data_IF_093632301844
#
_entry.id   IF_093632301844
#
_cell.length_a   1.000
_cell.length_b   1.000
_cell.length_c   1.000
_cell.angle_alpha   90.00
_cell.angle_beta   90.00
_cell.angle_gamma   90.00
#
_symmetry.space_group_name_H-M   'P 1'
#
loop_
_entity.id
_entity.type
_entity.pdbx_description
1 polymer ?
#
# COMPACT_ATOMS: atom_id res chain seq x y z
N UNK A 1 -21.55 -15.68 44.79
CA UNK A 1 -21.28 -16.39 43.80
C UNK A 1 -21.88 -14.93 42.93
N UNK A 2 -20.64 -14.02 42.09
CA UNK A 2 -21.27 -13.49 40.82
C UNK A 2 -19.89 -12.96 40.47
N UNK A 3 -19.67 -13.69 39.74
CA UNK A 3 -18.16 -13.64 38.57
C UNK A 3 -19.52 -13.49 36.72
N UNK A 4 -19.39 -12.68 36.39
CA UNK A 4 -20.11 -12.14 34.76
C UNK A 4 -19.74 -10.86 35.14
N UNK A 5 -18.10 -10.50 34.12
CA UNK A 5 -18.05 -8.99 34.10
C UNK A 5 -16.88 -9.34 32.53
N UNK A 6 -15.83 -10.21 32.20
CA UNK A 6 -15.18 -10.03 31.09
C UNK A 6 -15.44 -10.53 29.84
N UNK A 7 -16.24 -10.70 29.00
CA UNK A 7 -16.81 -11.12 28.00
C UNK A 7 -17.46 -9.92 26.59
N UNK A 8 -17.31 -8.92 27.07
CA UNK A 8 -17.90 -7.51 26.29
C UNK A 8 -16.79 -6.91 25.39
N UNK A 9 -15.81 -6.95 25.59
CA UNK A 9 -14.86 -6.30 25.05
C UNK A 9 -14.30 -7.12 23.89
N UNK A 10 -13.90 -8.40 24.46
CA UNK A 10 -13.57 -9.48 23.20
C UNK A 10 -14.59 -9.96 22.42
N UNK A 11 -15.40 -10.08 22.45
CA UNK A 11 -16.77 -10.23 21.41
C UNK A 11 -17.20 -8.89 20.50
N UNK A 12 -16.57 -7.69 20.82
CA UNK A 12 -16.65 -6.47 20.32
C UNK A 12 -15.75 -6.47 19.23
N UNK A 13 -14.47 -6.90 19.51
CA UNK A 13 -13.06 -6.44 18.64
C UNK A 13 -12.95 -7.66 17.47
N UNK A 14 -13.63 -9.03 17.98
CA UNK A 14 -13.86 -10.33 17.00
C UNK A 14 -14.87 -10.14 16.19
N UNK A 15 -16.25 -9.41 16.71
CA UNK A 15 -16.51 -8.85 15.33
C UNK A 15 -16.14 -7.78 14.31
N UNK A 16 -15.33 -6.53 14.69
CA UNK A 16 -14.53 -5.74 13.88
C UNK A 16 -13.62 -6.45 13.39
N UNK A 17 -12.97 -7.40 13.70
CA UNK A 17 -11.93 -8.40 12.86
C UNK A 17 -12.84 -9.20 12.01
N UNK A 18 -14.15 -9.57 11.87
CA UNK A 18 -14.49 -10.09 11.14
C UNK A 18 -15.00 -9.36 10.01
N UNK A 19 -15.61 -8.12 10.39
CA UNK A 19 -15.44 -6.84 9.22
C UNK A 19 -14.55 -6.90 8.35
N UNK A 20 -13.90 -6.58 9.14
CA UNK A 20 -12.24 -6.23 8.72
C UNK A 20 -11.99 -7.29 7.50
N UNK A 21 -11.76 -8.32 7.75
CA UNK A 21 -11.58 -10.03 6.56
C UNK A 21 -12.68 -9.80 5.95
N UNK A 22 -13.67 -9.00 5.88
CA UNK A 22 -14.86 -9.33 4.90
C UNK A 22 -14.76 -8.39 4.35
N UNK A 23 -13.70 -7.08 4.37
CA UNK A 23 -13.98 -5.58 3.70
C UNK A 23 -12.41 -5.82 2.65
N UNK A 24 -11.37 -6.41 3.60
CA UNK A 24 -10.14 -6.90 3.17
C UNK A 24 -10.37 -7.55 1.82
N UNK A 25 -11.85 -8.78 2.15
CA UNK A 25 -11.93 -9.90 0.89
C UNK A 25 -12.76 -9.39 -0.50
N UNK A 26 -13.87 -8.47 0.05
CA UNK A 26 -14.41 -7.48 -0.75
C UNK A 26 -13.42 -6.66 -1.74
N UNK A 27 -12.66 -5.74 -1.20
CA UNK A 27 -11.52 -4.90 -1.33
C UNK A 27 -10.75 -6.24 -2.69
N UNK A 28 -10.02 -7.16 -2.08
CA UNK A 28 -9.22 -7.73 -2.75
C UNK A 28 -9.95 -8.52 -4.14
N UNK A 29 -11.28 -8.73 -4.14
CA UNK A 29 -12.53 -9.02 -5.28
C UNK A 29 -12.54 -8.26 -6.16
N UNK A 30 -12.75 -6.63 -5.64
CA UNK A 30 -12.98 -5.27 -6.48
C UNK A 30 -11.28 -5.64 -7.54
N UNK A 31 -10.68 -5.43 -7.01
CA UNK A 31 -9.39 -5.00 -7.73
C UNK A 31 -8.95 -5.97 -8.51
N UNK A 32 -9.29 -7.22 -8.35
CA UNK A 32 -8.77 -8.09 -8.96
C UNK A 32 -9.67 -8.26 -10.68
N UNK A 33 -11.10 -7.80 -10.47
CA UNK A 33 -12.25 -7.08 -11.62
C UNK A 33 -11.58 -6.57 -12.26
N UNK A 34 -10.57 -5.83 -12.11
CA UNK A 34 -9.81 -4.17 -12.99
C UNK A 34 -8.84 -4.58 -13.90
N UNK A 35 -8.97 -5.84 -13.00
CA UNK A 35 -6.78 -6.26 -14.19
C UNK A 35 -7.13 -7.39 -15.11
N UNK A 36 -8.23 -8.27 -15.85
CA UNK A 36 -8.77 -8.89 -16.16
C UNK A 36 -8.34 -8.62 -17.90
N UNK A 37 -7.02 -9.22 -18.62
CA UNK A 37 -6.57 -9.03 -19.66
C UNK A 37 -7.93 -9.24 -20.69
N UNK A 38 -8.32 -8.55 -21.81
CA UNK A 38 -8.96 -8.54 -22.43
C UNK A 38 -8.22 -9.81 -23.55
N UNK A 39 -9.05 -11.06 -23.41
CA UNK A 39 -9.06 -12.03 -24.21
C UNK A 39 -8.22 -12.24 -25.55
N UNK A 40 -6.75 -12.77 -25.91
CA UNK A 40 -6.33 -12.81 -26.80
C UNK A 40 -7.16 -13.60 -28.14
N UNK A 41 -7.65 -12.64 -29.05
CA UNK A 41 -7.97 -13.40 -30.48
C UNK A 41 -6.85 -14.39 -30.78
N UNK A 42 -7.31 -15.53 -30.78
CA UNK A 42 -6.86 -16.45 -31.52
C UNK A 42 -6.81 -16.57 -32.63
N UNK A 43 -6.21 -16.29 -33.93
CA UNK A 43 -6.05 -17.08 -35.35
C UNK A 43 -5.18 -17.88 -35.36
N UNK A 44 -5.82 -19.24 -35.80
CA UNK A 44 -4.87 -20.32 -36.10
C UNK A 44 -4.38 -20.18 -37.61
N UNK A 45 -3.07 -19.92 -37.47
CA UNK A 45 -2.74 -20.26 -39.41
C UNK A 45 -1.99 -21.77 -38.52
N UNK A 46 -1.99 -22.57 -39.64
CA UNK A 46 -1.56 -23.77 -39.74
C UNK A 46 -0.69 -23.74 -40.86
N UNK A 47 0.93 -23.68 -41.01
CA UNK A 47 0.99 -23.92 -41.93
C UNK A 47 2.52 -24.85 -41.80
N UNK A 48 2.82 -26.37 -42.48
CA UNK A 48 3.75 -27.23 -42.11
C UNK A 48 5.40 -26.90 -42.05
N UNK A 49 6.48 -26.71 -41.50
CA UNK A 49 7.39 -27.34 -41.75
C UNK A 49 8.56 -28.46 -41.57
N UNK A 50 9.09 -28.88 -42.41
CA UNK A 50 9.85 -30.68 -42.31
C UNK A 50 10.67 -30.26 -41.42
N UNK A 51 11.46 -31.19 -40.53
CA UNK A 51 12.24 -30.81 -40.15
C UNK A 51 13.37 -31.66 -40.92
N UNK A 52 15.01 -30.70 -40.89
CA UNK A 52 16.03 -31.25 -41.37
C UNK A 52 17.44 -31.22 -40.25
N UNK A 53 18.30 -31.77 -39.87
CA UNK A 53 18.93 -31.42 -38.82
C UNK A 53 20.64 -31.01 -39.21
N UNK A 54 21.17 -30.01 -38.53
CA UNK A 54 22.40 -29.53 -38.72
C UNK A 54 22.99 -28.57 -36.93
N UNK A 55 23.18 -28.75 -36.27
CA UNK A 55 24.71 -28.19 -35.47
C UNK A 55 24.75 -26.57 -36.08
N UNK A 56 25.24 -25.50 -34.99
CA UNK A 56 25.82 -24.63 -34.60
C UNK A 56 24.65 -23.41 -34.80
N UNK A 57 24.10 -22.95 -33.77
CA UNK A 57 24.39 -21.67 -33.49
C UNK A 57 24.18 -20.77 -31.74
N UNK A 58 25.06 -21.06 -31.29
CA UNK A 58 25.63 -20.74 -29.35
C UNK A 58 26.00 -19.41 -29.21
N UNK A 59 25.80 -18.59 -30.35
CA UNK A 59 26.14 -17.18 -29.89
C UNK A 59 25.40 -16.04 -30.26
N UNK A 60 24.27 -16.48 -30.68
CA UNK A 60 23.00 -15.02 -30.42
C UNK A 60 22.33 -14.76 -29.28
N UNK A 61 22.49 -15.51 -28.21
CA UNK A 61 22.14 -15.29 -26.60
C UNK A 61 22.69 -14.29 -25.89
N UNK A 62 23.34 -14.33 -26.49
CA UNK A 62 24.45 -13.53 -25.26
C UNK A 62 24.33 -11.63 -25.75
N UNK A 63 24.57 -11.46 -27.10
CA UNK A 63 23.68 -10.15 -27.42
C UNK A 63 22.36 -9.97 -27.19
N UNK A 64 21.72 -10.35 -27.44
CA UNK A 64 20.03 -9.91 -27.04
C UNK A 64 20.07 -9.44 -25.33
N UNK A 65 21.22 -10.26 -24.67
CA UNK A 65 21.14 -10.01 -23.34
C UNK A 65 21.44 -8.17 -22.80
N UNK A 66 22.46 -7.87 -23.62
CA UNK A 66 23.58 -6.62 -23.59
C UNK A 66 22.39 -5.53 -23.83
N UNK A 67 21.46 -5.51 -25.03
CA UNK A 67 20.52 -4.31 -25.83
C UNK A 67 19.73 -4.66 -24.29
N UNK A 68 18.96 -5.32 -24.04
CA UNK A 68 17.50 -5.30 -22.95
C UNK A 68 17.82 -4.36 -21.43
N UNK A 69 19.39 -4.75 -21.32
CA UNK A 69 20.37 -3.93 -20.04
C UNK A 69 20.19 -2.50 -20.77
N UNK A 70 21.26 -2.51 -21.58
CA UNK A 70 21.13 -1.19 -21.87
C UNK A 70 19.77 0.31 -21.34
N UNK A 71 18.76 -0.46 -22.28
CA UNK A 71 17.70 0.46 -22.49
C UNK A 71 17.08 -0.28 -21.27
N UNK A 72 16.63 -1.04 -20.50
CA UNK A 72 16.23 -0.53 -19.01
C UNK A 72 17.15 0.00 -18.37
N UNK A 73 18.31 0.16 -18.70
CA UNK A 73 19.36 1.57 -17.44
C UNK A 73 18.94 3.09 -18.21
N UNK A 74 18.65 3.64 -19.31
CA UNK A 74 18.61 4.31 -19.77
C UNK A 74 16.93 4.88 -19.39
N UNK A 75 15.88 4.51 -19.46
CA UNK A 75 14.31 3.69 -18.84
C UNK A 75 14.32 4.05 -17.87
N UNK A 76 15.57 3.53 -16.68
CA UNK A 76 15.40 4.25 -15.18
C UNK A 76 15.92 5.39 -15.14
N UNK A 77 16.98 5.54 -16.01
CA UNK A 77 17.78 6.88 -15.62
C UNK A 77 16.85 8.20 -16.02
N UNK A 78 15.85 8.09 -17.33
CA UNK A 78 15.16 9.13 -17.59
C UNK A 78 13.82 9.02 -16.68
N UNK A 79 13.62 8.41 -16.42
CA UNK A 79 12.41 8.01 -15.42
C UNK A 79 12.85 8.80 -13.84
N UNK A 80 13.75 8.51 -13.81
CA UNK A 80 14.49 9.27 -12.35
C UNK A 80 14.58 10.75 -12.04
N UNK A 81 15.24 11.20 -13.65
CA UNK A 81 15.01 12.64 -13.80
C UNK A 81 13.75 13.45 -14.04
N UNK A 82 12.61 12.65 -14.54
CA UNK A 82 11.62 13.55 -14.83
C UNK A 82 10.81 13.32 -13.44
N UNK A 83 10.86 12.47 -12.43
CA UNK A 83 10.73 12.45 -11.10
C UNK A 83 10.96 13.48 -9.89
N UNK A 84 12.27 13.78 -10.35
CA UNK A 84 12.92 14.95 -9.72
C UNK A 84 11.94 16.00 -9.15
N UNK A 85 10.97 16.69 -9.46
CA UNK A 85 10.05 17.51 -9.32
C UNK A 85 9.11 16.98 -7.97
N UNK A 86 8.40 15.65 -8.44
CA UNK A 86 7.67 14.98 -7.75
C UNK A 86 8.40 14.71 -6.07
N UNK A 87 9.97 14.47 -6.47
CA UNK A 87 10.55 13.82 -4.99
C UNK A 87 10.86 14.49 -4.15
N UNK A 88 11.08 16.07 -5.01
CA UNK A 88 11.48 17.29 -3.96
C UNK A 88 10.44 17.64 -3.56
N UNK A 89 8.94 17.36 -4.13
CA UNK A 89 7.46 17.73 -3.14
C UNK A 89 7.33 16.92 -1.97
N UNK A 90 7.42 15.82 -2.25
CA UNK A 90 7.11 14.53 -1.35
C UNK A 90 8.17 15.45 0.08
N UNK A 91 9.68 15.11 -0.54
CA UNK A 91 10.67 15.36 0.35
C UNK A 91 10.68 16.48 1.44
N UNK A 92 9.61 17.89 0.88
CA UNK A 92 9.60 19.34 1.24
C UNK A 92 8.33 19.32 2.18
N UNK A 93 7.57 18.68 1.82
CA UNK A 93 6.17 19.10 2.07
C UNK A 93 5.37 17.64 2.49
N UNK A 94 5.92 16.30 3.20
CA UNK A 94 5.21 15.43 3.24
C UNK A 94 5.73 15.70 4.84
N UNK A 95 4.37 15.11 5.76
CA UNK A 95 4.17 15.89 7.43
C UNK A 95 5.49 14.91 7.54
N UNK A 96 6.25 15.04 8.91
CA UNK A 96 7.24 14.58 9.71
C UNK A 96 6.21 14.17 11.43
N UNK A 97 7.00 12.58 11.37
CA UNK A 97 6.24 12.22 12.44
C UNK A 97 6.33 12.97 13.76
N UNK A 98 5.53 12.69 14.50
CA UNK A 98 5.33 13.04 15.37
C UNK A 98 6.10 12.88 16.92
N UNK A 99 6.62 13.69 17.62
CA UNK A 99 7.61 13.05 18.62
C UNK A 99 6.49 12.03 19.48
N UNK A 100 5.34 12.35 19.81
CA UNK A 100 4.34 11.28 20.87
C UNK A 100 3.20 10.54 19.44
N UNK A 101 3.95 9.38 19.08
CA UNK A 101 3.23 9.18 17.86
C UNK A 101 1.55 8.61 18.51
N UNK A 102 1.40 8.51 20.28
CA UNK A 102 0.25 7.26 20.39
C UNK A 102 -0.53 8.47 20.81
N UNK A 103 0.21 9.56 21.08
CA UNK A 103 -1.24 11.04 21.51
C UNK A 103 -1.63 11.76 20.16
N UNK A 104 -0.56 11.60 19.35
CA UNK A 104 -0.66 12.37 18.24
C UNK A 104 -1.63 11.60 17.04
N UNK A 105 -1.53 10.34 16.53
CA UNK A 105 -1.52 9.65 15.36
C UNK A 105 -2.74 10.26 14.62
N UNK A 106 -4.00 10.30 15.25
CA UNK A 106 -4.94 10.70 14.40
C UNK A 106 -4.81 12.11 13.89
N UNK A 107 -4.36 13.18 14.47
CA UNK A 107 -3.82 14.35 14.08
C UNK A 107 -2.59 14.19 12.99
N UNK A 108 -1.98 13.39 12.61
CA UNK A 108 -1.04 13.07 11.91
C UNK A 108 -1.40 12.57 10.76
N UNK A 109 -1.88 11.35 10.89
CA UNK A 109 -2.74 10.83 9.76
C UNK A 109 -3.93 11.88 8.80
N UNK A 110 -4.62 12.48 9.39
CA UNK A 110 -5.29 13.59 8.45
C UNK A 110 -4.82 14.61 8.36
N UNK A 111 -3.33 15.07 8.68
CA UNK A 111 -2.10 15.81 7.60
C UNK A 111 -1.87 15.48 6.72
N UNK A 112 -1.50 13.69 6.42
CA UNK A 112 -1.15 13.14 5.73
C UNK A 112 -2.30 12.78 4.85
N UNK A 113 -3.33 12.78 5.15
CA UNK A 113 -4.56 12.78 4.04
C UNK A 113 -4.64 14.51 3.02
N UNK A 114 -4.79 14.85 4.14
CA UNK A 114 -4.75 16.88 3.40
C UNK A 114 -3.66 17.14 2.68
N UNK A 115 -2.50 17.00 3.42
CA UNK A 115 -1.29 17.01 2.38
C UNK A 115 -1.08 16.37 1.24
N UNK A 116 -1.48 14.93 0.69
CA UNK A 116 -1.66 14.37 -0.11
C UNK A 116 -2.42 15.09 -0.96
N UNK A 117 -3.44 14.83 -1.00
CA UNK A 117 -4.61 15.87 -1.53
C UNK A 117 -4.42 17.15 -1.69
N UNK A 118 -3.82 18.13 -1.17
CA UNK A 118 -3.28 19.67 -1.53
C UNK A 118 -2.03 19.29 -2.74
N UNK A 119 -1.23 18.13 -2.46
CA UNK A 119 -0.39 17.93 -3.87
C UNK A 119 -0.81 17.27 -4.98
N UNK A 120 -2.01 16.50 -4.77
CA UNK A 120 -1.99 16.14 -6.26
C UNK A 120 -3.31 17.19 -6.82
N UNK A 121 -3.70 18.33 -5.89
CA UNK A 121 -4.70 19.59 -6.61
C UNK A 121 -3.43 19.97 -7.30
N UNK A 122 -2.65 20.76 -6.81
CA UNK A 122 -1.50 21.58 -6.93
C UNK A 122 -1.01 20.67 -8.23
N UNK A 123 -0.49 19.45 -8.28
CA UNK A 123 0.48 19.25 -9.22
C UNK A 123 -0.10 18.31 -10.45
N UNK A 124 -1.38 17.57 -10.06
CA UNK A 124 -1.37 17.14 -11.11
C UNK A 124 -1.67 17.76 -12.06
N UNK A 125 -2.45 18.54 -12.62
CA UNK A 125 -3.16 19.09 -13.88
C UNK A 125 -1.22 19.60 -14.69
N UNK A 126 -0.15 19.70 -14.00
CA UNK A 126 0.53 20.25 -15.20
C UNK A 126 1.54 18.80 -15.13
N UNK A 127 0.96 17.79 -14.40
CA UNK A 127 1.93 16.60 -14.35
C UNK A 127 0.91 15.36 -15.47
N UNK A 128 -0.29 15.75 -15.28
CA UNK A 128 -0.94 15.06 -16.18
C UNK A 128 -0.73 15.37 -17.55
N UNK A 129 -0.78 16.61 -18.25
CA UNK A 129 -0.14 17.09 -19.24
C UNK A 129 1.57 16.59 -19.79
N UNK A 130 2.20 16.29 -19.10
CA UNK A 130 3.60 16.09 -18.84
C UNK A 130 3.70 14.33 -19.27
N UNK A 131 2.29 13.76 -18.99
CA UNK A 131 2.15 12.14 -19.07
C UNK A 131 3.17 11.44 -17.24
N UNK A 132 2.94 12.25 -16.41
CA UNK A 132 3.93 12.24 -15.28
C UNK A 132 3.29 11.96 -13.82
N UNK A 133 1.54 11.97 -13.96
CA UNK A 133 0.64 11.94 -12.81
C UNK A 133 0.43 10.52 -12.00
N UNK A 134 1.37 9.08 -12.86
CA UNK A 134 1.92 8.19 -12.35
C UNK A 134 2.89 8.02 -11.64
N UNK A 135 3.80 8.59 -11.71
CA UNK A 135 4.87 8.97 -11.03
C UNK A 135 4.62 9.77 -9.89
N UNK A 136 3.71 10.77 -9.82
CA UNK A 136 2.89 11.38 -8.70
C UNK A 136 2.44 10.55 -7.84
N UNK A 137 1.58 9.91 -8.12
CA UNK A 137 0.60 8.57 -7.22
C UNK A 137 1.84 7.49 -6.78
N UNK A 138 2.57 7.26 -7.36
CA UNK A 138 3.70 6.37 -7.00
C UNK A 138 4.30 6.96 -5.70
N UNK A 139 5.17 8.04 -6.28
CA UNK A 139 6.33 8.52 -5.32
C UNK A 139 5.20 8.79 -3.56
N UNK A 140 4.23 9.82 -4.13
CA UNK A 140 3.61 9.90 -2.24
C UNK A 140 2.72 8.83 -2.06
N UNK A 141 2.49 7.32 -3.11
CA UNK A 141 2.07 6.08 -2.27
C UNK A 141 3.16 5.50 -1.84
N UNK A 142 4.54 5.12 -2.37
CA UNK A 142 6.04 4.77 -1.78
C UNK A 142 5.79 5.59 -0.23
N UNK A 143 5.92 6.81 -0.84
CA UNK A 143 6.17 7.90 0.62
C UNK A 143 5.17 7.29 2.18
N UNK A 144 3.56 7.63 1.88
CA UNK A 144 3.27 7.11 2.35
C UNK A 144 3.02 5.67 3.34
N UNK A 145 3.16 4.94 2.45
CA UNK A 145 4.08 3.46 3.24
C UNK A 145 4.88 3.30 3.77
N UNK A 146 5.91 3.99 3.34
CA UNK A 146 7.49 4.35 4.77
C UNK A 146 6.60 4.95 5.95
N UNK A 147 5.80 5.85 5.47
CA UNK A 147 5.39 6.71 7.04
C UNK A 147 4.56 6.03 7.47
N UNK A 148 4.39 5.24 6.69
CA UNK A 148 2.81 4.23 8.11
C UNK A 148 3.45 3.53 8.36
N UNK A 149 4.89 2.64 7.80
CA UNK A 149 5.56 1.79 8.76
C UNK A 149 6.57 2.18 9.70
N UNK A 150 6.63 3.11 9.87
CA UNK A 150 7.36 3.94 10.81
C UNK A 150 6.62 4.16 11.96
N UNK A 151 5.54 4.51 11.76
CA UNK A 151 4.21 4.56 12.55
C UNK A 151 4.00 3.26 13.12
N UNK A 152 4.09 2.44 12.62
CA UNK A 152 3.67 1.01 12.96
C UNK A 152 4.90 0.64 14.05
N UNK A 153 5.84 0.61 13.92
CA UNK A 153 7.27 0.28 14.50
C UNK A 153 6.78 1.16 16.15
N UNK A 154 5.99 2.33 15.91
CA UNK A 154 6.21 3.31 17.12
C UNK A 154 5.03 3.14 17.68
N UNK A 155 3.99 2.28 17.27
CA UNK A 155 2.40 1.87 18.28
C UNK A 155 2.79 1.00 18.68
N UNK A 156 2.46 1.76 20.20
CA UNK A 156 2.32 1.07 21.53
C UNK A 156 0.84 -0.01 22.13
N UNK A 157 0.30 1.02 21.58
CA UNK A 157 -1.55 0.21 22.09
C UNK A 157 -2.37 -0.44 20.95
N UNK A 158 -3.04 -1.21 21.17
CA UNK A 158 -3.55 -2.13 20.26
C UNK A 158 -4.63 -1.48 19.67
N UNK A 159 -5.25 -0.13 20.60
CA UNK A 159 -5.96 0.55 19.89
C UNK A 159 -5.28 1.63 18.82
N UNK A 160 -4.10 2.08 18.82
CA UNK A 160 -3.51 2.84 17.89
C UNK A 160 -3.29 2.12 16.70
N UNK A 161 -2.84 0.57 16.93
CA UNK A 161 -2.48 -0.27 15.88
C UNK A 161 -3.55 -0.41 15.28
N UNK A 162 -4.90 -0.81 15.55
CA UNK A 162 -6.44 -0.68 14.89
C UNK A 162 -6.30 0.03 14.18
N UNK A 163 -6.43 1.83 14.73
CA UNK A 163 -6.90 3.05 14.80
C UNK A 163 -5.83 3.13 13.14
N UNK A 164 -4.62 3.04 13.68
CA UNK A 164 -3.67 2.78 11.74
C UNK A 164 -3.66 2.28 10.42
N UNK A 165 -4.45 0.98 10.93
CA UNK A 165 -5.05 0.26 10.03
C UNK A 165 -6.47 0.35 9.43
N UNK A 166 -7.47 0.68 10.18
CA UNK A 166 -8.87 1.41 10.30
C UNK A 166 -8.31 2.08 9.03
N UNK A 167 -7.46 3.41 9.52
CA UNK A 167 -7.31 4.59 8.62
C UNK A 167 -6.90 4.10 7.22
N UNK A 168 -5.93 3.22 7.24
CA UNK A 168 -5.19 2.59 5.80
C UNK A 168 -6.32 2.21 4.74
N UNK A 169 -7.70 1.09 5.54
CA UNK A 169 -8.68 0.93 4.49
C UNK A 169 -9.50 1.94 4.06
N UNK A 170 -9.94 2.51 4.88
CA UNK A 170 -11.30 3.47 4.88
C UNK A 170 -10.68 4.81 4.43
N UNK A 171 -9.83 5.13 4.52
CA UNK A 171 -9.63 6.55 4.09
C UNK A 171 -8.20 6.18 3.03
N UNK A 172 -7.54 5.74 3.40
CA UNK A 172 -6.03 5.67 1.80
C UNK A 172 -6.89 5.46 0.78
N UNK A 173 -7.71 3.85 0.64
CA UNK A 173 -8.33 3.33 -0.34
C UNK A 173 -9.44 3.91 -0.44
N UNK A 174 -9.97 5.05 -0.41
CA UNK A 174 -11.05 5.97 -0.34
C UNK A 174 -11.22 6.54 -1.73
N UNK A 175 -12.33 6.96 -2.52
CA UNK A 175 -12.26 7.78 -3.32
C UNK A 175 -12.33 8.82 -2.88
N UNK A 176 -12.26 9.79 -1.92
CA UNK A 176 -12.10 10.73 -1.03
C UNK A 176 -10.57 11.01 -1.50
N UNK A 177 -9.59 9.86 -0.81
CA UNK A 177 -7.87 10.45 -1.11
C UNK A 177 -7.61 9.99 -2.55
N UNK A 178 -8.37 8.93 -3.33
CA UNK A 178 -7.51 8.31 -4.78
C UNK A 178 -8.63 8.88 -5.64
N UNK A 179 -9.42 9.14 -5.65
CA UNK A 179 -10.59 9.95 -7.07
C UNK A 179 -10.98 11.39 -6.56
N UNK A 180 -10.16 12.29 -6.54
CA UNK A 180 -10.90 13.81 -6.70
C UNK A 180 -11.45 14.07 -7.52
N UNK A 181 -12.35 14.74 -8.34
CA UNK A 181 -12.70 14.66 -9.29
C UNK A 181 -12.31 15.43 -10.43
N UNK A 182 -11.04 16.22 -9.81
CA UNK A 182 -10.03 17.02 -9.96
C UNK A 182 -8.61 15.60 -10.83
N UNK A 183 -9.13 14.57 -10.40
CA UNK A 183 -7.81 13.89 -11.16
C UNK A 183 -8.53 12.29 -12.23
N UNK A 184 -9.79 12.71 -12.46
CA UNK A 184 -10.38 11.46 -13.26
C UNK A 184 -10.07 10.85 -15.05
N UNK A 185 -8.93 11.61 -15.05
CA UNK A 185 -8.40 11.17 -15.94
C UNK A 185 -7.38 10.05 -16.20
N UNK A 186 -7.02 9.84 -14.80
CA UNK A 186 -5.89 8.64 -14.61
C UNK A 186 -7.02 7.46 -13.35
N UNK A 187 -6.76 6.25 -13.76
CA UNK A 187 -7.58 5.58 -12.67
C UNK A 187 -6.18 5.53 -11.31
N UNK A 188 -6.40 6.03 -10.46
CA UNK A 188 -5.44 6.60 -9.71
C UNK A 188 -4.48 4.51 -8.59
N UNK A 189 -5.95 3.96 -8.70
CA UNK A 189 -5.96 2.73 -8.17
C UNK A 189 -4.91 1.51 -8.84
N UNK A 190 -4.71 1.32 -10.19
CA UNK A 190 -4.06 0.91 -11.17
C UNK A 190 -2.70 1.22 -11.09
N UNK A 191 -2.48 2.25 -10.29
CA UNK A 191 -0.92 3.00 -10.28
C UNK A 191 -0.25 2.92 -8.62
N UNK A 192 -1.32 2.34 -7.85
CA UNK A 192 -1.25 1.67 -6.77
C UNK A 192 -0.64 0.60 -6.34
N UNK A 193 1.07 0.41 -5.90
CA UNK A 193 1.66 -0.72 -5.91
C UNK A 193 0.71 -1.37 -4.61
N UNK A 194 -0.05 -2.40 -5.21
CA UNK A 194 -0.62 -3.25 -4.40
C UNK A 194 -0.12 -4.41 -3.74
N UNK A 195 1.13 -4.70 -3.93
CA UNK A 195 1.99 -5.87 -3.16
C UNK A 195 2.42 -5.02 -1.49
N UNK A 196 3.00 -3.48 -1.77
CA UNK A 196 3.43 -2.78 -1.02
C UNK A 196 2.14 -2.44 0.21
N UNK A 197 0.78 -2.23 -0.31
CA UNK A 197 -0.32 -2.13 0.41
C UNK A 197 -0.31 -4.09 1.39
N UNK A 198 -0.93 -4.82 0.36
CA UNK A 198 -0.58 -5.90 1.23
C UNK A 198 0.06 -6.52 2.09
N UNK A 199 1.91 -6.50 1.67
CA UNK A 199 2.60 -6.34 2.32
C UNK A 199 2.35 -5.29 3.75
N UNK A 200 2.36 -4.13 3.92
CA UNK A 200 1.75 -3.64 5.04
C UNK A 200 1.33 -4.03 5.76
N UNK A 201 -0.34 -4.38 5.04
CA UNK A 201 -1.57 -4.39 5.95
C UNK A 201 -1.23 -5.98 7.24
N UNK A 202 -0.55 -7.02 6.40
CA UNK A 202 0.47 -8.18 7.19
C UNK A 202 1.14 -7.79 8.33
N UNK A 203 2.19 -7.00 8.19
CA UNK A 203 2.50 -6.37 9.17
C UNK A 203 1.40 -5.80 10.12
N UNK A 204 0.90 -4.91 9.34
CA UNK A 204 0.16 -4.42 10.81
C UNK A 204 -0.75 -5.07 11.25
N UNK A 205 -1.28 -6.36 11.08
CA UNK A 205 -2.19 -7.00 11.40
C UNK A 205 -1.52 -7.70 12.59
N UNK A 206 0.06 -8.25 12.38
CA UNK A 206 0.56 -8.74 13.04
C UNK A 206 1.20 -8.24 14.54
N UNK A 207 1.53 -6.56 14.34
CA UNK A 207 1.84 -5.78 14.75
C UNK A 207 0.57 -5.35 16.14
N UNK A 208 -0.65 -5.09 15.44
CA UNK A 208 -1.75 -5.57 16.23
C UNK A 208 -2.00 -6.59 17.65
N UNK A 209 -1.42 -8.16 17.36
CA UNK A 209 -1.79 -8.76 17.49
C UNK A 209 -0.77 -9.16 18.80
N UNK A 210 0.06 -8.68 18.70
CA UNK A 210 1.44 -7.97 19.23
C UNK A 210 0.90 -7.31 20.91
N UNK A 211 0.73 -6.42 20.32
CA UNK A 211 -0.05 -5.45 21.60
C UNK A 211 -1.12 -5.55 21.62
N UNK A 212 -2.03 -6.45 21.54
CA UNK A 212 -2.92 -7.28 22.28
C UNK A 212 -2.52 -8.23 23.30
N UNK A 213 -1.84 -9.15 22.92
CA UNK A 213 -0.64 -10.06 24.17
C UNK A 213 -0.35 -9.14 24.78
N UNK A 214 0.54 -8.35 24.82
CA UNK A 214 1.19 -7.60 25.63
C UNK A 214 -0.06 -6.98 26.78
N UNK A 215 -0.88 -6.09 26.39
CA UNK A 215 -1.97 -5.63 27.49
C UNK A 215 -2.93 -6.83 28.10
N UNK A 216 -2.95 -8.22 27.37
CA UNK A 216 -3.32 -8.71 27.79
C UNK A 216 -2.75 -9.16 29.33
N UNK A 217 -1.39 -9.55 28.75
CA UNK A 217 -0.71 -10.32 29.83
C UNK A 217 -0.06 -9.23 30.89
N UNK A 218 -0.14 -7.68 30.54
CA UNK A 218 0.34 -6.88 31.86
C UNK A 218 -0.97 -6.94 32.73
N UNK A 219 -2.22 -6.67 32.28
CA UNK A 219 -3.16 -6.91 33.04
C UNK A 219 -3.75 -8.21 34.00
N UNK A 220 -3.09 -9.38 33.48
CA UNK A 220 -2.78 -10.88 34.36
C UNK A 220 -2.30 -10.26 35.57
N UNK A 221 -0.83 -10.09 35.14
CA UNK A 221 0.25 -9.71 36.26
C UNK A 221 -0.54 -8.99 36.97
N UNK A 222 -0.99 -7.62 37.06
CA UNK A 222 -1.84 -6.83 37.58
C UNK A 222 -2.35 -7.21 38.58
N UNK A 223 -3.35 -8.14 38.45
CA UNK A 223 -4.60 -8.73 38.83
C UNK A 223 -4.05 -10.03 40.04
N UNK A 224 -3.29 -10.47 39.63
CA UNK A 224 -1.85 -11.56 40.45
C UNK A 224 -1.80 -10.84 41.54
N UNK A 225 -0.63 -9.97 40.98
CA UNK A 225 -0.16 -8.87 42.35
C UNK A 225 -1.23 -8.46 43.32
N UNK A 226 -2.77 -8.10 42.77
CA UNK A 226 -3.63 -7.62 43.65
C UNK A 226 -4.31 -8.72 44.50
N UNK A 227 -4.38 -10.39 44.53
CA UNK A 227 -4.72 -11.20 45.17
C UNK A 227 -3.75 -11.71 45.74
N UNK A 228 -3.83 -11.25 47.37
CA UNK A 228 -2.99 -12.38 48.39
C UNK A 228 -3.60 -13.11 48.73
#
# INVERSE_FOLDING_TARGET
MSQRGGTTCANSLKLEMNKFKAFVVKKKAFMRESTQPLIENKNVIQDGFKQAPCTKYENALVQNTLDIHKETCLQTQCRAAASLPVQRSVDQHFPKLPPDVDQNLHQYLENVQKMVITEFVRLGPPLTRMGLMGSLIDCYHRETFTRLDDLLQNVRSSKNSFGLMKWVLHTYLSSEMLYHPELQEVDPIKKVDLLLFTEWVGKAKDKLLENVENEMTCMWTLSSALMP
#
